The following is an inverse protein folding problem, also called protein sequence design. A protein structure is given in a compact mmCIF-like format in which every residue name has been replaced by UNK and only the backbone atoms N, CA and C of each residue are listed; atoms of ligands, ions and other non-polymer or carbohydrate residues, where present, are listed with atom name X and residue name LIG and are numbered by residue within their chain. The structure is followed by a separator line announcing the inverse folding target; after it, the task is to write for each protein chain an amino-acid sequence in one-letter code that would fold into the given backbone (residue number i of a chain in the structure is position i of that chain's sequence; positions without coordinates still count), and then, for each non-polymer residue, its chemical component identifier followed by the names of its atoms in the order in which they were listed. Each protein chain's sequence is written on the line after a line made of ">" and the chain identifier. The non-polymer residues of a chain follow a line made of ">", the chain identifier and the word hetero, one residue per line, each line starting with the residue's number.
data_IF_833607740161
#
_entry.id   IF_833607740161
#
_cell.length_a   1.000
_cell.length_b   1.000
_cell.length_c   1.000
_cell.angle_alpha   90.00
_cell.angle_beta   90.00
_cell.angle_gamma   90.00
#
_symmetry.space_group_name_H-M   'P 1'
#
loop_
_entity.id
_entity.type
_entity.pdbx_description
1 polymer ?
#
# COMPACT_ATOMS: atom_id res chain seq x y z
N UNK A 1 31.19 0.08 15.69
CA UNK A 1 31.57 1.15 16.41
C UNK A 1 29.84 1.07 16.96
N UNK A 2 29.72 1.91 17.58
CA UNK A 2 28.45 1.88 19.19
C UNK A 2 26.98 2.08 18.24
N UNK A 3 27.10 2.52 17.52
CA UNK A 3 25.91 2.44 16.27
C UNK A 3 25.46 0.97 15.97
N UNK A 4 26.55 0.37 15.49
CA UNK A 4 25.76 -1.31 15.33
C UNK A 4 25.72 -1.99 16.12
N UNK A 5 26.00 -2.06 17.54
CA UNK A 5 25.54 -2.39 19.14
C UNK A 5 24.41 -2.09 19.16
N UNK A 6 24.26 -0.75 19.16
CA UNK A 6 22.26 -0.11 19.48
C UNK A 6 21.60 -0.55 18.38
N UNK A 7 22.29 -1.11 17.36
CA UNK A 7 20.91 -1.34 15.86
C UNK A 7 20.65 -2.91 16.13
N UNK A 8 22.01 -3.25 16.81
CA UNK A 8 21.63 -4.76 16.99
C UNK A 8 20.51 -5.22 18.07
N UNK A 9 20.85 -4.22 19.11
CA UNK A 9 20.04 -4.38 20.15
C UNK A 9 18.81 -4.12 20.54
N UNK A 10 18.59 -3.17 19.66
CA UNK A 10 17.07 -2.87 19.25
C UNK A 10 16.61 -3.74 18.55
N UNK A 11 17.06 -4.42 17.49
CA UNK A 11 16.61 -5.42 16.48
C UNK A 11 16.12 -6.81 17.29
N UNK A 12 16.84 -7.23 18.35
CA UNK A 12 17.06 -8.46 19.33
C UNK A 12 15.61 -7.77 20.08
N UNK A 13 15.04 -6.90 20.43
CA UNK A 13 14.60 -6.75 22.07
C UNK A 13 13.42 -6.35 20.54
N UNK A 14 13.27 -6.23 19.15
CA UNK A 14 12.05 -6.05 18.44
C UNK A 14 11.35 -7.17 18.20
N UNK A 15 12.19 -8.25 18.01
CA UNK A 15 12.06 -9.72 17.62
C UNK A 15 11.85 -10.35 18.76
N UNK A 16 12.50 -10.12 20.12
CA UNK A 16 12.00 -10.81 21.03
C UNK A 16 10.91 -10.10 22.00
N UNK A 17 10.35 -9.23 22.06
CA UNK A 17 8.87 -8.34 22.29
C UNK A 17 7.99 -8.34 20.92
N UNK A 18 8.39 -9.17 20.26
CA UNK A 18 6.86 -8.67 19.09
C UNK A 18 5.51 -7.77 19.17
N UNK A 19 5.42 -6.78 18.88
CA UNK A 19 4.07 -5.90 19.20
C UNK A 19 3.10 -7.37 18.86
N UNK A 20 1.85 -6.82 19.62
CA UNK A 20 0.55 -8.04 19.62
C UNK A 20 -0.50 -7.45 18.59
N UNK A 21 -0.42 -6.37 18.48
CA UNK A 21 -1.37 -5.58 17.60
C UNK A 21 -1.11 -6.05 16.12
N UNK A 22 -2.42 -6.66 15.74
CA UNK A 22 -2.71 -6.88 13.92
C UNK A 22 -1.96 -5.50 13.07
N UNK A 23 -1.26 -5.83 12.26
CA UNK A 23 -1.21 -5.01 11.69
C UNK A 23 -2.29 -4.29 10.63
N UNK A 24 -2.80 -2.98 10.68
CA UNK A 24 -3.47 -2.72 9.35
C UNK A 24 -2.72 -3.07 7.74
N UNK A 25 -3.56 -3.54 7.17
CA UNK A 25 -3.28 -4.39 5.90
C UNK A 25 -4.01 -3.03 4.72
N UNK A 26 -2.95 -2.36 3.82
CA UNK A 26 -3.62 -1.20 3.06
C UNK A 26 -2.80 -1.96 1.70
N UNK A 27 -4.07 -2.51 0.76
CA UNK A 27 -4.14 -3.03 -0.98
C UNK A 27 -3.26 -1.43 -1.50
N UNK A 28 -2.24 -1.45 -1.97
CA UNK A 28 -1.44 -0.46 -2.85
C UNK A 28 -2.28 -0.29 -3.99
N UNK A 29 -2.86 0.61 -4.95
CA UNK A 29 -3.80 0.59 -5.65
C UNK A 29 -4.61 -0.07 -6.09
N UNK A 30 -5.54 -0.78 -5.46
CA UNK A 30 -6.67 -1.35 -4.90
C UNK A 30 -6.25 -2.78 -5.75
N UNK A 31 -5.06 -3.70 -6.02
CA UNK A 31 -5.12 -4.55 -6.36
C UNK A 31 -4.25 -5.60 -5.37
N UNK A 32 -3.99 -7.17 -5.63
CA UNK A 32 -3.43 -7.91 -4.73
C UNK A 32 -3.39 -8.88 -5.94
N UNK A 33 -2.22 -9.34 -5.81
CA UNK A 33 -1.42 -10.58 -6.67
C UNK A 33 -1.72 -10.36 -7.71
N UNK A 34 -2.24 -9.38 -8.44
CA UNK A 34 -2.62 -9.34 -9.83
C UNK A 34 -3.86 -9.65 -10.28
N UNK A 35 -4.33 -9.46 -9.46
CA UNK A 35 -6.29 -9.79 -9.45
C UNK A 35 -6.70 -8.48 -10.38
N UNK A 36 -6.26 -7.84 -10.67
CA UNK A 36 -6.70 -6.44 -11.82
C UNK A 36 -6.47 -5.81 -12.39
N UNK A 37 -6.31 -4.51 -12.59
CA UNK A 37 -5.92 -3.44 -13.51
C UNK A 37 -5.55 -2.22 -12.11
N UNK A 38 -4.41 -1.66 -11.94
CA UNK A 38 -4.28 -0.90 -11.15
C UNK A 38 -5.54 0.08 -10.90
N UNK A 39 -6.50 0.77 -9.78
CA UNK A 39 -6.98 2.38 -9.83
C UNK A 39 -7.94 2.15 -10.48
N UNK A 40 -8.77 0.64 -10.72
CA UNK A 40 -9.69 0.44 -11.58
C UNK A 40 -10.87 0.07 -10.37
N UNK A 41 -12.51 0.44 -10.95
CA UNK A 41 -13.55 -0.35 -9.80
C UNK A 41 -13.27 -1.73 -9.91
N UNK A 42 -12.96 -1.86 -10.78
CA UNK A 42 -13.17 -3.66 -10.97
C UNK A 42 -12.21 -4.35 -9.89
N UNK A 43 -10.78 -3.27 -10.18
CA UNK A 43 -9.64 -3.83 -9.05
C UNK A 43 -10.52 -4.15 -7.49
N UNK A 44 -11.30 -2.86 -7.54
CA UNK A 44 -11.41 -2.43 -6.37
C UNK A 44 -12.39 -3.32 -5.73
N UNK A 45 -13.08 -3.51 -6.89
CA UNK A 45 -14.58 -4.86 -6.50
C UNK A 45 -14.32 -5.68 -5.93
N UNK A 46 -12.52 -6.73 -6.57
CA UNK A 46 -12.38 -7.76 -6.98
C UNK A 46 -11.35 -7.87 -5.35
N UNK A 47 -10.30 -6.86 -4.99
CA UNK A 47 -9.89 -6.96 -3.91
C UNK A 47 -10.30 -6.74 -2.62
N UNK A 48 -11.46 -6.06 -2.76
CA UNK A 48 -12.91 -5.95 -1.19
C UNK A 48 -12.81 -7.08 -0.64
N UNK A 49 -13.19 -8.32 -1.55
CA UNK A 49 -13.70 -9.67 -1.31
C UNK A 49 -12.16 -10.28 -0.39
N UNK A 50 -10.91 -9.57 -0.30
CA UNK A 50 -9.83 -10.17 -0.13
C UNK A 50 -10.15 -9.40 1.25
N UNK A 51 -10.77 -8.52 1.96
CA UNK A 51 -10.81 -8.11 2.86
C UNK A 51 -9.39 -6.85 4.01
N UNK A 52 -8.71 -6.44 2.97
CA UNK A 52 -7.74 -5.45 3.36
C UNK A 52 -8.17 -4.12 4.32
N UNK A 53 -7.52 -3.74 5.38
CA UNK A 53 -8.21 -2.75 6.22
C UNK A 53 -8.63 -1.75 5.39
N UNK A 54 -7.70 -1.65 4.63
CA UNK A 54 -7.75 -0.10 3.55
C UNK A 54 -7.40 -0.39 2.16
N UNK A 55 -8.38 0.13 1.49
CA UNK A 55 -7.45 0.45 0.20
C UNK A 55 -6.74 1.73 -0.50
N UNK A 56 -6.01 1.92 -0.88
CA UNK A 56 -4.89 3.18 -1.36
C UNK A 56 -5.06 3.25 -3.09
N UNK A 57 -5.54 4.37 -3.64
CA UNK A 57 -5.68 5.29 -4.56
C UNK A 57 -5.27 6.22 -4.95
N UNK A 58 -4.60 6.33 -6.36
CA UNK A 58 -3.93 7.34 -6.37
C UNK A 58 -4.71 8.47 -7.31
N UNK A 59 -5.07 10.02 -7.26
CA UNK A 59 -5.99 10.80 -8.03
C UNK A 59 -5.26 12.09 -8.20
N UNK A 60 -5.39 12.12 -10.06
CA UNK A 60 -5.22 13.14 -10.58
C UNK A 60 -6.10 14.29 -10.68
N UNK A 61 -5.50 15.56 -11.00
CA UNK A 61 -6.59 15.97 -11.48
C UNK A 61 -6.00 16.30 -13.33
N UNK A 62 -7.34 16.34 -14.24
CA UNK A 62 -7.05 16.34 -15.89
C UNK A 62 -6.87 18.33 -16.24
N UNK A 63 -6.51 18.46 -17.27
CA UNK A 63 -6.76 19.78 -17.63
C UNK A 63 -7.96 20.59 -17.91
N UNK A 64 -9.42 19.66 -17.69
CA UNK A 64 -10.21 20.29 -17.91
C UNK A 64 -10.61 20.24 -15.88
N UNK A 65 -10.28 20.28 -15.30
CA UNK A 65 -10.15 19.93 -13.71
C UNK A 65 -11.45 19.03 -13.47
N UNK A 66 -10.78 17.58 -14.08
CA UNK A 66 -11.68 16.98 -13.51
C UNK A 66 -10.74 15.74 -12.73
N UNK A 67 -11.19 14.96 -11.75
CA UNK A 67 -10.53 14.02 -11.04
C UNK A 67 -10.47 12.56 -11.66
N UNK A 68 -9.32 12.03 -11.88
CA UNK A 68 -9.25 11.04 -12.13
C UNK A 68 -8.34 9.93 -11.00
N UNK A 69 -8.65 8.22 -11.40
CA UNK A 69 -7.22 7.72 -10.64
C UNK A 69 -6.32 7.44 -11.60
N UNK A 70 -5.45 7.79 -11.48
CA UNK A 70 -3.68 7.21 -11.75
C UNK A 70 -2.74 7.62 -11.11
N UNK A 71 -1.91 6.78 -11.54
CA UNK A 71 -0.66 6.63 -10.23
C UNK A 71 0.29 7.70 -11.37
N UNK A 72 0.79 7.28 -12.39
CA UNK A 72 1.58 8.13 -13.21
C UNK A 72 1.08 8.96 -14.43
N UNK A 73 2.14 10.49 -14.17
CA UNK A 73 1.46 11.53 -15.05
C UNK A 73 1.71 11.44 -16.48
N UNK A 74 1.65 10.33 -16.42
CA UNK A 74 1.67 10.17 -18.34
C UNK A 74 1.36 8.92 -18.66
N UNK A 75 0.75 8.53 -19.92
CA UNK A 75 -0.18 7.02 -20.38
C UNK A 75 0.26 6.00 -21.27
N UNK A 76 1.57 6.52 -20.63
CA UNK A 76 2.68 5.23 -21.27
C UNK A 76 2.65 4.16 -20.27
N UNK A 77 2.79 2.93 -20.97
CA UNK A 77 3.09 1.20 -19.95
C UNK A 77 4.49 1.45 -19.83
#
# INVERSE_FOLDING_TARGET
>A
GCASIFFALEGYIYLESPDTNTPLVISHRGVSNKNGVQNTVQSLEKTAQLKPDLIEMDVQETKDGQFVMMHDTNLKS
#
